data_IF_778002019959
#
_entry.id   IF_778002019959
#
_cell.length_a   1.000
_cell.length_b   1.000
_cell.length_c   1.000
_cell.angle_alpha   90.00
_cell.angle_beta   90.00
_cell.angle_gamma   90.00
#
_symmetry.space_group_name_H-M   'P 1'
#
loop_
_entity.id
_entity.type
_entity.pdbx_description
1 polymer ?
#
# COMPACT_ATOMS: atom_id res chain seq x y z
N UNK A 1 -4.82 -20.24 -3.29
CA UNK A 1 -4.62 -19.25 -4.81
C UNK A 1 -4.81 -17.77 -3.61
N UNK A 2 -4.24 -17.15 -4.06
CA UNK A 2 -3.34 -15.57 -3.47
C UNK A 2 -4.14 -14.16 -4.67
N UNK A 3 -4.32 -13.40 -4.16
CA UNK A 3 -4.69 -12.33 -4.82
C UNK A 3 -4.51 -10.96 -4.06
N UNK A 4 -4.43 -10.00 -5.10
CA UNK A 4 -4.15 -8.62 -4.60
C UNK A 4 -4.89 -7.54 -5.44
N UNK A 5 -5.01 -6.66 -5.36
CA UNK A 5 -6.03 -5.29 -5.56
C UNK A 5 -4.96 -4.30 -5.43
N UNK A 6 -5.32 -3.44 -6.07
CA UNK A 6 -4.59 -2.30 -6.58
C UNK A 6 -5.90 -0.97 -6.10
N UNK A 7 -5.18 0.32 -5.13
CA UNK A 7 -5.71 0.60 -4.36
C UNK A 7 -5.55 2.51 -4.60
N UNK A 8 -6.15 3.39 -4.96
CA UNK A 8 -6.07 4.79 -5.70
C UNK A 8 -6.00 5.51 -4.58
N UNK A 9 -5.45 7.02 -4.80
CA UNK A 9 -5.60 7.87 -3.83
C UNK A 9 -6.46 8.42 -3.01
N UNK A 10 -7.79 8.08 -3.15
CA UNK A 10 -8.88 7.82 -2.32
C UNK A 10 -8.73 6.36 -1.26
N UNK A 11 -7.84 5.16 -1.45
CA UNK A 11 -7.42 4.56 -0.47
C UNK A 11 -8.41 3.61 -0.27
N UNK A 12 -9.02 3.74 -1.42
CA UNK A 12 -10.00 2.60 -2.18
C UNK A 12 -9.54 1.73 -3.55
N UNK A 13 -9.97 0.72 -3.89
CA UNK A 13 -9.93 0.00 -4.90
C UNK A 13 -10.61 1.15 -6.00
N UNK A 14 -10.57 0.92 -7.65
CA UNK A 14 -11.36 1.47 -8.63
C UNK A 14 -12.95 1.44 -8.64
N UNK A 15 -13.09 0.48 -7.79
CA UNK A 15 -14.97 -0.42 -7.68
C UNK A 15 -15.39 0.43 -6.72
N UNK A 16 -14.36 0.59 -5.49
CA UNK A 16 -14.85 1.76 -4.26
C UNK A 16 -14.43 0.49 -3.02
N UNK A 17 -14.34 -0.29 -3.77
CA UNK A 17 -13.70 -1.98 -2.03
C UNK A 17 -12.50 -1.22 -1.69
N UNK A 18 -12.82 -0.68 -0.03
CA UNK A 18 -12.21 -0.64 0.89
C UNK A 18 -10.83 -1.90 1.33
N UNK A 19 -9.90 -1.52 2.36
CA UNK A 19 -8.93 -2.36 2.48
C UNK A 19 -9.80 -3.87 3.15
N UNK A 20 -10.58 -3.04 4.45
CA UNK A 20 -11.36 -3.91 5.66
C UNK A 20 -12.38 -4.80 4.62
N UNK A 21 -12.85 -4.22 3.70
CA UNK A 21 -14.09 -4.79 2.95
C UNK A 21 -13.31 -6.06 2.34
N UNK A 22 -12.08 -5.91 1.32
CA UNK A 22 -11.21 -6.81 0.82
C UNK A 22 -10.87 -8.14 2.02
N UNK A 23 -10.58 -7.52 3.48
CA UNK A 23 -10.27 -8.70 4.10
C UNK A 23 -11.60 -9.53 4.27
N UNK A 24 -12.71 -8.84 4.52
CA UNK A 24 -13.63 -9.79 5.06
C UNK A 24 -14.31 -10.62 3.71
N UNK A 25 -14.47 -10.03 2.61
CA UNK A 25 -14.38 -11.17 1.12
C UNK A 25 -13.36 -12.22 0.81
N UNK A 26 -11.90 -11.95 1.42
CA UNK A 26 -11.03 -12.92 0.90
C UNK A 26 -11.36 -13.88 2.05
N UNK A 27 -11.84 -14.02 3.06
CA UNK A 27 -12.60 -15.12 4.09
C UNK A 27 -13.32 -15.79 3.32
N UNK A 28 -14.14 -15.07 2.71
CA UNK A 28 -15.08 -16.03 2.07
C UNK A 28 -14.98 -16.75 0.84
N UNK A 29 -13.95 -16.41 0.27
CA UNK A 29 -13.25 -16.82 -1.04
C UNK A 29 -12.04 -17.98 -0.37
N UNK A 30 -11.74 -18.22 0.79
CA UNK A 30 -10.74 -19.07 0.92
C UNK A 30 -9.40 -19.05 0.46
N UNK A 31 -9.11 -17.79 -0.04
CA UNK A 31 -8.05 -17.41 -0.43
C UNK A 31 -6.95 -17.80 0.79
N UNK A 32 -5.50 -18.40 0.24
CA UNK A 32 -4.23 -18.43 1.13
C UNK A 32 -3.40 -17.48 1.45
N UNK A 33 -3.83 -16.01 0.69
CA UNK A 33 -2.87 -14.91 0.78
C UNK A 33 -3.42 -13.86 -0.11
N UNK A 34 -3.35 -12.77 0.47
CA UNK A 34 -4.04 -11.58 -0.07
C UNK A 34 -3.67 -10.32 0.38
N UNK A 35 -3.45 -8.78 -0.40
CA UNK A 35 -3.45 -7.49 0.13
C UNK A 35 -2.91 -6.94 -1.30
N UNK A 36 -2.35 -6.20 -1.02
CA UNK A 36 -2.25 -4.69 -2.24
C UNK A 36 -1.05 -4.60 -3.14
N UNK A 37 -0.83 -4.49 -4.24
CA UNK A 37 0.33 -4.18 -5.40
C UNK A 37 -0.21 -3.35 -6.20
N UNK A 38 0.82 -2.57 -6.60
CA UNK A 38 0.74 -1.06 -7.35
C UNK A 38 0.68 -0.02 -6.47
N UNK A 39 -0.90 0.67 -6.86
CA UNK A 39 -1.37 1.64 -6.29
C UNK A 39 -0.25 3.02 -7.04
N UNK A 40 -0.20 3.79 -6.04
CA UNK A 40 0.26 5.35 -6.11
C UNK A 40 1.87 4.95 -5.57
N UNK A 41 2.13 4.82 -4.77
CA UNK A 41 3.56 4.55 -3.83
C UNK A 41 3.26 3.63 -2.56
N UNK A 42 4.99 3.74 -1.79
CA UNK A 42 4.95 3.09 -0.60
C UNK A 42 4.14 3.44 0.42
N UNK A 43 4.17 4.02 0.61
CA UNK A 43 3.37 5.35 1.59
C UNK A 43 1.79 4.61 1.61
N UNK A 44 0.78 4.71 0.62
CA UNK A 44 -0.28 4.71 0.47
C UNK A 44 -0.37 3.36 0.45
N UNK A 45 0.49 2.26 0.03
CA UNK A 45 -0.24 0.77 0.28
C UNK A 45 0.35 0.30 1.50
N UNK A 46 1.34 0.82 2.50
CA UNK A 46 1.80 0.78 3.81
C UNK A 46 -0.07 1.48 4.55
N UNK A 47 -0.34 2.01 4.07
CA UNK A 47 -1.78 2.46 4.69
C UNK A 47 -2.39 1.10 4.81
N UNK A 48 -3.23 0.81 2.98
CA UNK A 48 -3.98 -0.55 3.00
C UNK A 48 -3.44 -1.51 3.69
N UNK A 49 -2.11 -1.97 3.82
CA UNK A 49 -1.68 -2.96 4.40
C UNK A 49 -2.08 -3.02 6.08
N UNK A 50 -1.49 -1.98 6.48
CA UNK A 50 -1.96 -1.75 7.89
C UNK A 50 -3.84 -1.73 8.40
N UNK A 51 -4.55 -1.24 7.35
CA UNK A 51 -5.68 -1.75 7.83
C UNK A 51 -6.49 -2.88 7.39
N UNK A 52 -5.83 -3.61 6.21
CA UNK A 52 -5.94 -5.24 6.63
C UNK A 52 -5.39 -6.23 7.43
N UNK A 53 -4.69 -5.51 7.96
CA UNK A 53 -4.14 -6.27 9.11
C UNK A 53 -4.72 -5.97 10.36
N UNK A 54 -5.48 -4.82 10.32
CA UNK A 54 -6.09 -4.76 11.40
C UNK A 54 -7.66 -5.37 11.59
N UNK A 55 -7.76 -5.98 10.30
CA UNK A 55 -9.40 -6.68 10.08
C UNK A 55 -8.93 -8.29 9.60
N UNK A 56 -8.06 -8.77 10.05
CA UNK A 56 -7.99 -10.20 10.19
C UNK A 56 -7.10 -11.08 11.22
N UNK A 57 -7.63 -11.95 11.01
CA UNK A 57 -6.65 -13.12 12.21
C UNK A 57 -4.96 -13.46 11.67
N UNK A 58 -4.42 -13.59 12.62
CA UNK A 58 -2.91 -13.18 12.72
C UNK A 58 -2.42 -14.94 11.86
N UNK A 59 -3.22 -15.29 11.58
CA UNK A 59 -2.72 -16.89 10.58
C UNK A 59 -2.87 -16.20 9.27
N UNK A 60 -3.44 -15.16 8.71
CA UNK A 60 -3.74 -14.62 7.79
C UNK A 60 -1.90 -14.12 6.72
N UNK A 61 -2.52 -14.51 5.74
CA UNK A 61 -0.54 -13.94 4.94
C UNK A 61 -1.49 -13.11 4.02
N UNK A 62 -0.78 -11.57 4.67
CA UNK A 62 -0.93 -10.51 3.95
C UNK A 62 0.18 -10.74 2.88
N UNK A 63 -0.37 -9.63 1.55
CA UNK A 63 0.98 -9.95 0.50
C UNK A 63 1.41 -8.37 0.13
N UNK A 64 2.12 -7.95 0.12
CA UNK A 64 2.73 -6.55 -0.02
C UNK A 64 3.20 -5.63 -1.19
N UNK A 65 3.00 -5.19 -2.12
CA UNK A 65 3.62 -5.28 -3.71
C UNK A 65 3.26 -3.48 -4.12
N UNK A 66 4.54 -2.56 -3.25
CA UNK A 66 4.75 -1.41 -3.56
C UNK A 66 4.98 -0.99 -4.87
N UNK A 67 4.93 0.14 -5.98
CA UNK A 67 5.40 0.47 -6.26
C UNK A 67 7.11 1.10 -6.14
N UNK A 68 8.02 1.29 -6.79
CA UNK A 68 9.40 1.98 -6.43
C UNK A 68 9.28 3.55 -6.34
N UNK A 69 8.51 4.16 -5.66
CA UNK A 69 8.50 5.43 -5.62
C UNK A 69 7.10 5.29 -6.63
N UNK A 70 7.05 7.03 -6.45
CA UNK A 70 6.11 7.36 -6.96
C UNK A 70 5.93 7.84 -8.86
N UNK A 71 5.26 7.06 -9.73
CA UNK A 71 5.24 7.56 -11.09
C UNK A 71 5.14 8.84 -11.19
N UNK A 72 6.12 9.52 -12.17
CA UNK A 72 6.33 10.39 -12.68
C UNK A 72 6.46 10.34 -14.55
N UNK A 73 5.90 11.36 -14.92
CA UNK A 73 5.69 11.92 -16.89
C UNK A 73 6.94 12.20 -16.65
N UNK A 74 7.82 11.69 -17.37
CA UNK A 74 9.21 12.86 -17.89
C UNK A 74 9.78 11.86 -19.48
N UNK A 75 10.02 13.03 -20.33
CA UNK A 75 10.55 13.10 -21.40
C UNK A 75 9.10 11.68 -22.27
N UNK A 76 8.27 11.39 -22.09
CA UNK A 76 7.64 11.09 -22.94
C UNK A 76 7.44 9.32 -22.01
N UNK A 77 7.85 9.27 -21.45
CA UNK A 77 8.40 7.89 -20.91
C UNK A 77 7.88 7.99 -19.02
N UNK A 78 7.22 6.85 -18.29
CA UNK A 78 7.10 6.86 -16.97
C UNK A 78 8.01 6.42 -16.27
N UNK A 79 8.73 7.31 -15.49
CA UNK A 79 9.72 7.04 -14.42
C UNK A 79 9.63 6.88 -13.10
N UNK A 80 10.02 5.88 -12.42
CA UNK A 80 9.64 5.95 -10.85
C UNK A 80 11.06 6.40 -10.15
N UNK A 81 10.44 7.17 -9.05
CA UNK A 81 11.80 7.97 -8.07
C UNK A 81 12.23 6.89 -7.09
N UNK A 82 11.41 6.07 -6.58
CA UNK A 82 12.15 5.42 -5.87
C UNK A 82 13.62 4.65 -5.51
N UNK A 83 14.29 4.60 -4.49
CA UNK A 83 15.44 4.52 -4.43
C UNK A 83 15.51 3.24 -4.05
N UNK A 84 16.90 2.59 -4.16
CA UNK A 84 17.20 1.00 -3.26
C UNK A 84 16.93 1.31 -1.48
N UNK A 85 17.17 2.06 -0.88
CA UNK A 85 16.95 2.76 0.57
C UNK A 85 15.47 3.36 1.03
N UNK A 86 14.93 3.59 -0.23
CA UNK A 86 13.26 3.92 0.22
C UNK A 86 12.32 2.57 0.20
N UNK A 87 13.12 1.44 -0.89
CA UNK A 87 12.23 0.13 -1.15
C UNK A 87 12.68 -0.58 0.25
N UNK A 88 13.59 -0.34 1.36
CA UNK A 88 14.46 -0.97 2.02
C UNK A 88 13.47 -0.42 3.05
N UNK A 89 13.55 0.79 3.57
CA UNK A 89 12.41 1.72 4.30
C UNK A 89 11.07 0.37 4.52
N UNK A 90 10.86 0.97 3.82
CA UNK A 90 9.61 0.31 3.26
C UNK A 90 9.65 -1.40 3.44
N UNK A 91 10.46 -2.21 3.54
CA UNK A 91 10.55 -3.35 3.73
C UNK A 91 10.17 -3.76 5.44
N UNK A 92 10.58 -2.45 6.45
CA UNK A 92 10.94 -2.62 7.70
C UNK A 92 9.35 -2.68 8.15
N UNK A 93 8.60 -1.21 7.43
CA UNK A 93 7.03 -0.82 7.57
C UNK A 93 6.14 -1.91 7.45
N UNK A 94 6.21 -2.80 6.33
CA UNK A 94 5.49 -3.92 5.46
C UNK A 94 5.71 -5.03 6.59
N UNK A 95 6.62 -5.27 6.97
CA UNK A 95 6.79 -6.10 8.12
C UNK A 95 5.92 -5.83 9.60
N UNK A 96 5.97 -4.54 10.06
CA UNK A 96 5.64 -3.93 11.13
C UNK A 96 4.01 -3.52 10.88
N UNK A 97 4.23 -3.91 9.75
CA UNK A 97 2.25 -3.44 9.31
C UNK A 97 1.79 -4.64 9.10
N UNK A 98 2.07 -5.91 8.93
CA UNK A 98 1.40 -7.68 9.39
C UNK A 98 1.81 -7.92 8.16
N UNK A 99 2.64 -7.57 6.77
CA UNK A 99 2.89 -8.14 5.90
C UNK A 99 3.91 -9.59 5.84
N UNK A 100 3.38 -10.45 5.67
CA UNK A 100 4.35 -11.60 5.72
C UNK A 100 5.04 -11.89 3.73
N UNK A 101 4.73 -11.22 2.75
CA UNK A 101 5.02 -12.07 1.26
C UNK A 101 5.19 -10.31 0.86
N UNK A 102 6.54 -9.54 0.81
CA UNK A 102 6.55 -8.84 0.56
C UNK A 102 7.69 -8.44 -0.56
N UNK A 103 7.41 -7.87 -1.68
CA UNK A 103 8.14 -7.26 -2.69
C UNK A 103 7.67 -6.18 -3.60
N UNK A 104 8.03 -5.69 -4.92
CA UNK A 104 7.95 -4.85 -5.51
C UNK A 104 7.15 -5.12 -6.81
N UNK A 105 6.63 -3.88 -7.03
CA UNK A 105 5.10 -3.55 -8.70
C UNK A 105 6.34 -2.95 -9.65
N UNK A 106 6.01 -1.95 -10.30
CA UNK A 106 6.52 -1.25 -11.61
C UNK A 106 7.75 -0.26 -10.79
N UNK A 107 8.58 -0.13 -11.65
CA UNK A 107 9.66 0.36 -10.96
C UNK A 107 10.82 -0.14 -10.62
N UNK A 108 10.68 -1.65 -9.70
CA UNK A 108 11.16 -1.99 -9.25
C UNK A 108 12.26 -2.93 -9.86
N UNK A 109 13.18 -2.93 -9.29
CA UNK A 109 14.56 -3.57 -10.52
C UNK A 109 15.20 -4.61 -9.58
N UNK A 110 16.36 -5.57 -10.29
CA UNK A 110 17.35 -6.39 -9.22
C UNK A 110 17.65 -5.46 -8.44
N UNK A 111 18.11 -4.80 -8.22
CA UNK A 111 18.93 -3.42 -7.12
C UNK A 111 18.39 -3.57 -5.82
N UNK A 112 17.05 -2.92 -6.51
CA UNK A 112 16.01 -3.18 -5.30
C UNK A 112 15.29 -4.09 -4.52
N UNK A 113 15.10 -5.32 -5.37
CA UNK A 113 14.79 -6.95 -4.23
C UNK A 113 16.46 -6.84 -4.19
N UNK A 114 17.27 -6.85 -4.16
CA UNK A 114 18.60 -6.89 -3.32
C UNK A 114 18.03 -6.33 -1.86
N UNK A 115 18.02 -4.72 -1.90
CA UNK A 115 18.68 -3.93 -0.78
C UNK A 115 16.76 -4.62 -0.26
N UNK A 116 15.57 -4.93 -0.53
CA UNK A 116 14.69 -5.34 0.21
C UNK A 116 15.09 -6.48 0.86
N UNK A 117 15.39 -7.61 0.48
CA UNK A 117 16.11 -8.96 0.88
C UNK A 117 16.79 -8.65 2.00
N UNK A 118 18.02 -7.80 1.85
CA UNK A 118 19.04 -7.35 3.27
C UNK A 118 17.97 -6.58 3.86
N UNK A 119 17.66 -6.03 3.70
CA UNK A 119 16.80 -5.05 4.83
C UNK A 119 15.48 -6.07 5.24
N UNK A 120 15.16 -7.56 4.74
CA UNK A 120 13.82 -8.27 5.49
C UNK A 120 15.31 -9.07 6.51
N UNK A 121 16.92 -9.24 5.56
CA UNK A 121 17.47 -10.15 6.65
C UNK A 121 17.85 -9.22 8.16
N UNK A 122 17.66 -8.11 8.20
CA UNK A 122 18.47 -7.28 9.17
C UNK A 122 17.62 -6.78 10.39
N UNK A 123 16.00 -7.01 9.49
CA UNK A 123 14.46 -6.20 10.44
C UNK A 123 14.38 -7.00 11.49
N UNK A 124 14.63 -6.13 12.88
CA UNK A 124 13.43 -6.32 13.42
C UNK A 124 12.21 -6.05 14.24
N UNK A 125 11.40 -7.32 14.40
CA UNK A 125 9.78 -6.66 14.69
C UNK A 125 9.15 -6.09 15.53
N UNK A 126 8.83 -4.68 15.34
CA UNK A 126 8.70 -3.92 16.35
C UNK A 126 7.75 -3.54 16.19
N UNK A 127 6.51 -2.21 16.88
CA UNK A 127 5.24 -1.86 16.58
C UNK A 127 4.53 -1.59 15.20
N UNK A 128 3.73 -1.87 15.18
CA UNK A 128 2.83 -1.25 13.72
C UNK A 128 3.12 0.40 14.07
N UNK A 129 3.34 0.40 12.42
CA UNK A 129 3.98 2.15 12.48
C UNK A 129 3.31 2.92 12.80
N UNK A 130 3.24 4.15 13.06
CA UNK A 130 2.23 5.19 13.05
C UNK A 130 2.28 6.17 11.29
N UNK A 131 1.01 6.79 11.65
CA UNK A 131 1.07 7.90 9.94
C UNK A 131 2.33 8.66 10.34
N UNK A 132 2.53 9.45 11.17
CA UNK A 132 4.02 9.90 10.83
C UNK A 132 5.60 9.39 10.63
N UNK A 133 5.53 8.14 11.49
CA UNK A 133 6.73 7.33 10.65
C UNK A 133 6.89 6.98 9.31
N UNK A 134 5.18 6.62 8.82
CA UNK A 134 5.38 6.66 7.39
C UNK A 134 5.52 7.25 6.34
N UNK A 135 5.19 8.65 6.79
CA UNK A 135 5.33 10.05 6.12
C UNK A 135 6.49 10.31 6.21
N UNK A 136 7.51 10.43 7.23
CA UNK A 136 8.77 10.52 7.57
C UNK A 136 9.70 9.83 7.07
N UNK A 137 9.47 8.27 6.59
CA UNK A 137 10.69 7.39 6.29
C UNK A 137 10.13 6.94 4.48
N UNK A 138 8.91 7.78 4.03
CA UNK A 138 8.82 7.11 3.02
C UNK A 138 8.27 8.44 2.20
N UNK A 139 7.41 8.94 2.96
CA UNK A 139 6.71 9.77 1.88
C UNK A 139 5.51 10.14 2.11
N UNK A 140 5.11 11.49 1.70
CA UNK A 140 3.03 11.91 2.06
C UNK A 140 2.75 11.02 1.78
N UNK A 141 1.44 10.56 2.66
CA UNK A 141 0.27 9.95 2.06
C UNK A 141 -0.84 10.61 0.87
N UNK A 142 -1.89 9.84 0.07
CA UNK A 142 -2.58 10.37 -0.20
C UNK A 142 -3.88 10.64 0.54
N UNK A 143 -4.93 11.45 0.34
CA UNK A 143 -5.79 12.16 1.60
C UNK A 143 -6.74 10.81 2.25
N UNK A 144 -6.81 10.16 0.96
CA UNK A 144 -7.61 9.08 1.16
C UNK A 144 -7.10 7.92 1.97
N UNK A 145 -5.89 7.23 1.50
CA UNK A 145 -5.16 6.44 2.29
C UNK A 145 -4.56 6.83 3.42
N UNK A 146 -4.48 8.13 4.03
CA UNK A 146 -4.74 8.84 5.05
C UNK A 146 -6.10 8.41 6.27
N UNK A 147 -7.24 8.76 5.35
CA UNK A 147 -8.34 8.51 6.01
C UNK A 147 -8.22 7.54 6.38
N UNK A 148 -8.51 5.85 5.59
CA UNK A 148 -8.27 4.85 5.80
C UNK A 148 -7.17 4.44 7.02
N UNK A 149 -6.04 5.01 7.40
CA UNK A 149 -5.24 4.02 8.29
C UNK A 149 -6.24 5.22 9.11
N UNK A 150 -6.75 6.31 9.51
CA UNK A 150 -7.47 6.53 10.83
C UNK A 150 -8.69 5.87 10.96
N UNK A 151 -8.73 4.87 10.31
CA UNK A 151 -10.33 3.80 10.48
C UNK A 151 -11.35 4.75 9.77
N UNK A 152 -11.52 6.13 9.14
CA UNK A 152 -12.43 6.86 8.13
C UNK A 152 -12.58 6.60 6.90
N UNK A 153 -13.18 5.11 6.73
CA UNK A 153 -14.16 5.26 5.49
C UNK A 153 -15.14 6.27 4.62
N UNK A 154 -15.38 7.01 5.28
CA UNK A 154 -16.79 8.12 4.86
C UNK A 154 -16.24 8.34 3.28
N UNK A 155 -16.90 8.37 2.38
CA UNK A 155 -16.91 8.59 0.99
C UNK A 155 -16.79 10.15 1.22
N UNK A 156 -15.58 10.53 0.27
CA UNK A 156 -15.42 12.19 -0.24
C UNK A 156 -16.74 12.43 -0.94
N UNK A 157 -17.43 12.89 -0.68
CA UNK A 157 -18.85 13.72 -1.41
C UNK A 157 -18.43 14.43 -2.65
N UNK A 158 -17.81 13.98 -3.61
CA UNK A 158 -17.67 14.86 -4.72
C UNK A 158 -19.13 15.96 -4.86
N UNK A 159 -19.55 16.92 -4.82
CA UNK A 159 -19.90 18.06 -4.78
C UNK A 159 -20.05 18.07 -6.20
N UNK A 160 -21.27 17.03 -7.14
CA UNK A 160 -21.42 17.32 -8.14
C UNK A 160 -21.38 18.50 -8.91
N UNK A 161 -20.52 19.18 -9.69
CA UNK A 161 -20.18 20.22 -10.09
C UNK A 161 -21.49 20.46 -11.05
N UNK A 162 -21.97 21.20 -9.97
CA UNK A 162 -23.51 22.13 -11.62
C UNK A 162 -23.06 21.79 -12.57
N UNK A 163 -23.68 21.56 -13.97
CA UNK A 163 -23.48 21.66 -15.19
C UNK A 163 -23.89 23.69 -15.27
N UNK A 164 -23.11 23.93 -15.78
CA UNK A 164 -22.71 25.08 -15.97
C UNK A 164 -24.06 25.16 -17.31
N UNK A 165 -25.33 25.80 -17.00
CA UNK A 165 -26.65 26.45 -18.26
C UNK A 165 -25.25 26.71 -19.21
N UNK A 166 -25.92 26.53 -20.16
CA UNK A 166 -25.15 27.30 -21.87
C UNK A 166 -26.24 28.89 -21.03
#
# INVERSE_FOLDING_TARGET
>A
VCATMSFDTAGKTMMGVTPANLAIKAKDLGLSGFGANCGIGASDLLATITDISRNINSDTTVIAKANCGIPEFKEGNIVYTGTEKLMADYVHLAMNSGAKIIGGCCGTTFKHVKAMRQAMDEHQMNASPSLPDIEEKIGEMSKGSRAIFLGDDSTPVKKRRSRRSK
#
